data_IF_521546088517
#
_entry.id   IF_521546088517
#
_cell.length_a   1.000
_cell.length_b   1.000
_cell.length_c   1.000
_cell.angle_alpha   90.00
_cell.angle_beta   90.00
_cell.angle_gamma   90.00
#
_symmetry.space_group_name_H-M   'P 1'
#
loop_
_entity.id
_entity.type
_entity.pdbx_description
1 polymer ?
#
# COMPACT_ATOMS: atom_id res chain seq x y z
N UNK A 1 -0.50 4.09 17.01
CA UNK A 1 -1.07 5.28 16.41
C UNK A 1 -1.55 4.71 14.59
N UNK A 2 -2.82 5.06 14.14
CA UNK A 2 -2.58 4.53 12.78
C UNK A 2 -2.34 5.81 11.81
N UNK A 3 -1.95 6.02 10.68
CA UNK A 3 -1.41 6.54 9.97
C UNK A 3 -1.73 6.51 8.48
N UNK A 4 -2.00 7.73 7.81
CA UNK A 4 -2.57 6.70 6.45
C UNK A 4 -1.43 7.29 5.81
N UNK A 5 -1.28 6.17 4.27
CA UNK A 5 -0.68 5.70 3.30
C UNK A 5 -0.88 5.54 1.90
N UNK A 6 -0.35 6.61 1.34
CA UNK A 6 -0.77 6.48 -0.47
C UNK A 6 0.20 5.55 -0.54
N UNK A 7 -0.07 4.13 -1.09
CA UNK A 7 1.06 3.37 -1.44
C UNK A 7 0.76 3.40 -3.20
N UNK A 8 1.98 3.26 -3.60
CA UNK A 8 1.82 3.27 -5.78
C UNK A 8 3.11 2.26 -5.97
N UNK A 9 2.44 1.46 -7.10
CA UNK A 9 4.04 0.66 -7.19
C UNK A 9 3.97 0.60 -8.60
N UNK A 10 5.48 -0.11 -9.49
CA UNK A 10 5.07 -0.51 -10.88
C UNK A 10 6.06 -1.87 -10.56
N UNK A 11 5.70 -2.86 -11.35
CA UNK A 11 5.83 -4.13 -11.19
C UNK A 11 6.08 -4.16 -12.82
N UNK A 12 6.97 -4.93 -12.69
CA UNK A 12 7.25 -5.01 -14.58
C UNK A 12 6.60 -6.25 -14.74
N UNK A 13 6.88 -7.73 -13.96
CA UNK A 13 6.43 -8.48 -14.76
C UNK A 13 4.68 -8.91 -13.91
N UNK A 14 4.34 -9.37 -15.42
CA UNK A 14 2.39 -9.35 -14.83
C UNK A 14 2.00 -10.24 -13.66
N UNK A 15 2.65 -11.34 -13.54
CA UNK A 15 2.39 -12.57 -12.36
C UNK A 15 3.02 -11.83 -10.73
N UNK A 16 4.35 -11.23 -11.17
CA UNK A 16 4.14 -10.32 -9.41
C UNK A 16 3.59 -9.32 -9.62
N UNK A 17 2.64 -8.85 -11.04
CA UNK A 17 1.92 -7.94 -10.17
C UNK A 17 0.54 -8.24 -9.61
N UNK A 18 0.19 -9.19 -9.88
CA UNK A 18 -1.15 -9.91 -9.81
C UNK A 18 -0.86 -9.80 -8.34
N UNK A 19 0.10 -10.78 -7.74
CA UNK A 19 0.54 -11.14 -6.35
C UNK A 19 0.85 -9.96 -5.89
N UNK A 20 1.62 -8.89 -5.67
CA UNK A 20 1.90 -7.34 -5.17
C UNK A 20 0.01 -7.07 -5.21
N UNK A 21 -0.79 -6.98 -5.99
CA UNK A 21 -2.38 -6.24 -6.22
C UNK A 21 -3.06 -7.18 -4.69
N UNK A 22 -2.87 -8.50 -5.01
CA UNK A 22 -3.33 -9.19 -4.24
C UNK A 22 -3.15 -8.80 -2.68
N UNK A 23 -1.63 -8.94 -2.54
CA UNK A 23 -1.30 -8.33 -1.28
C UNK A 23 -1.91 -7.27 -0.45
N UNK A 24 -1.58 -6.26 -1.64
CA UNK A 24 -2.32 -4.67 -1.52
C UNK A 24 -3.81 -4.63 -0.99
N UNK A 25 -4.45 -5.70 -1.44
CA UNK A 25 -6.12 -5.45 -0.79
C UNK A 25 -6.32 -5.73 0.44
N UNK A 26 -5.29 -6.56 1.29
CA UNK A 26 -5.71 -6.86 2.50
C UNK A 26 -4.83 -5.58 3.28
N UNK A 27 -4.19 -4.84 2.87
CA UNK A 27 -3.29 -3.85 3.26
C UNK A 27 -4.45 -2.38 3.08
N UNK A 28 -5.61 -2.18 2.19
CA UNK A 28 -5.44 -0.65 1.73
C UNK A 28 -6.92 -0.64 1.13
N UNK A 29 -7.33 1.00 0.57
CA UNK A 29 -8.14 0.23 -0.52
C UNK A 29 -7.90 0.56 -1.88
N UNK A 30 -8.48 0.36 -2.99
CA UNK A 30 -8.03 0.41 -3.32
C UNK A 30 -8.79 1.35 -4.58
N UNK A 31 -7.66 2.43 -5.23
CA UNK A 31 -8.35 3.63 -5.52
C UNK A 31 -7.90 3.66 -7.36
N UNK A 32 -6.88 3.31 -7.86
CA UNK A 32 -6.84 3.42 -8.95
C UNK A 32 -5.57 2.44 -9.68
N UNK A 33 -5.84 1.56 -10.64
CA UNK A 33 -4.80 0.65 -11.08
C UNK A 33 -3.98 0.26 -9.93
N UNK A 34 -2.79 0.80 -10.17
CA UNK A 34 -1.44 0.42 -9.07
C UNK A 34 -1.56 1.24 -7.40
N UNK A 35 -2.41 1.93 -7.17
CA UNK A 35 -2.67 3.33 -6.48
C UNK A 35 -3.65 2.47 -5.33
N UNK A 36 -2.84 2.67 -4.12
CA UNK A 36 -3.94 2.09 -3.15
C UNK A 36 -3.63 3.09 -1.52
N UNK A 37 -4.88 3.01 -0.75
CA UNK A 37 -4.89 4.00 0.47
C UNK A 37 -4.83 3.16 1.12
N UNK A 38 -4.37 3.37 2.38
CA UNK A 38 -3.82 2.33 3.68
C UNK A 38 -3.92 2.83 4.81
N UNK A 39 -4.22 2.67 5.64
CA UNK A 39 -4.55 3.28 6.91
C UNK A 39 -4.20 2.04 7.90
N UNK A 40 -2.80 2.33 8.58
CA UNK A 40 -1.93 1.40 8.98
C UNK A 40 -1.43 1.50 10.03
N UNK A 41 -1.27 0.77 11.52
CA UNK A 41 -0.08 1.14 12.55
C UNK A 41 1.06 0.65 11.99
N UNK A 42 1.81 0.49 12.53
CA UNK A 42 3.62 0.97 12.60
C UNK A 42 3.63 -0.48 11.91
N UNK A 43 3.12 -1.93 12.83
CA UNK A 43 3.39 -3.39 12.25
C UNK A 43 2.71 -3.68 11.20
N UNK A 44 1.75 -3.06 11.17
CA UNK A 44 0.80 -3.49 9.66
C UNK A 44 1.47 -3.16 8.23
N UNK A 45 2.18 -1.38 8.79
CA UNK A 45 3.34 -1.23 7.61
C UNK A 45 4.21 -2.06 7.58
N UNK A 46 5.08 -2.44 8.54
CA UNK A 46 6.42 -3.08 8.65
C UNK A 46 5.72 -4.71 7.88
N UNK A 47 4.46 -5.67 8.31
CA UNK A 47 4.17 -6.69 7.51
C UNK A 47 3.65 -6.31 5.99
N UNK A 48 3.32 -5.32 5.68
CA UNK A 48 2.96 -4.81 4.44
C UNK A 48 3.99 -4.51 3.62
N UNK A 49 5.39 -3.83 3.51
CA UNK A 49 6.29 -4.08 3.06
C UNK A 49 6.97 -5.48 2.92
N UNK A 50 7.11 -6.16 3.89
CA UNK A 50 7.73 -7.02 3.88
C UNK A 50 7.25 -8.03 2.82
N UNK A 51 5.31 -7.99 2.83
CA UNK A 51 4.78 -9.15 1.99
C UNK A 51 5.18 -8.52 0.46
N UNK A 52 5.27 -7.24 0.35
CA UNK A 52 5.08 -6.60 -1.03
C UNK A 52 6.50 -7.30 -1.78
N UNK A 53 7.66 -6.86 -0.85
CA UNK A 53 9.03 -7.58 -1.30
C UNK A 53 9.64 -8.93 -1.25
N UNK A 54 8.72 -9.77 -0.89
CA UNK A 54 8.31 -11.00 -0.69
C UNK A 54 8.37 -11.17 -3.05
N UNK A 55 7.23 -10.46 -3.38
CA UNK A 55 7.15 -10.64 -4.59
C UNK A 55 7.62 -9.75 -5.87
N UNK A 56 8.81 -8.98 -5.35
CA UNK A 56 9.06 -7.58 -6.02
C UNK A 56 10.69 -7.96 -6.82
N UNK A 57 11.14 -7.97 -7.57
CA UNK A 57 12.13 -8.16 -8.19
C UNK A 57 12.50 -6.32 -8.15
N UNK A 58 13.83 -6.62 -7.29
CA UNK A 58 14.89 -5.05 -6.67
C UNK A 58 15.27 -4.15 -8.04
N UNK A 59 15.34 -4.95 -9.34
CA UNK A 59 16.33 -3.85 -10.26
C UNK A 59 15.12 -3.59 -11.02
N UNK A 60 14.19 -4.20 -10.87
CA UNK A 60 13.17 -3.54 -12.15
C UNK A 60 11.59 -3.44 -11.74
N UNK A 61 11.66 -3.50 -10.53
CA UNK A 61 10.52 -2.96 -9.73
C UNK A 61 10.17 -1.93 -8.72
N UNK A 62 9.40 -1.15 -8.71
CA UNK A 62 9.66 0.10 -7.61
C UNK A 62 7.97 0.17 -6.95
N UNK A 63 7.87 0.43 -5.49
CA UNK A 63 6.73 0.80 -4.92
C UNK A 63 7.51 2.35 -4.21
N UNK A 64 6.38 3.10 -3.71
CA UNK A 64 6.35 4.13 -3.70
C UNK A 64 5.18 4.37 -2.52
N UNK A 65 6.32 4.91 -1.24
CA UNK A 65 5.01 4.71 0.37
C UNK A 65 4.80 6.13 0.67
N UNK A 66 4.10 7.11 0.57
CA UNK A 66 3.78 8.38 1.02
C UNK A 66 3.07 8.19 2.36
N UNK A 67 3.55 8.63 3.50
CA UNK A 67 2.88 9.20 4.39
C UNK A 67 2.07 10.24 4.05
N UNK A 68 0.91 10.49 4.75
CA UNK A 68 -0.43 11.69 4.60
C UNK A 68 -0.09 11.55 5.90
N UNK A 69 0.07 11.47 6.68
CA UNK A 69 0.34 12.06 8.17
C UNK A 69 -1.15 11.16 9.28
N UNK A 70 -0.97 11.47 10.19
CA UNK A 70 -2.02 10.75 11.17
C UNK A 70 -3.54 10.55 10.63
N UNK A 71 -4.18 8.89 10.77
CA UNK A 71 -5.39 8.77 9.90
C UNK A 71 -6.48 9.37 11.02
N UNK A 72 -7.24 9.96 10.36
CA UNK A 72 -8.51 10.36 11.36
C UNK A 72 -9.49 10.02 10.58
N UNK A 73 -10.88 9.52 12.02
CA UNK A 73 -12.04 8.96 11.06
C UNK A 73 -12.51 10.23 10.94
N UNK A 74 -13.06 11.39 11.66
CA UNK A 74 -14.12 11.76 11.25
C UNK A 74 -13.71 12.47 10.45
N UNK A 75 -12.93 13.29 9.67
CA UNK A 75 -12.91 13.23 8.52
C UNK A 75 -14.47 13.19 7.62
N UNK A 76 -15.05 12.67 7.62
CA UNK A 76 -16.21 12.65 7.16
C UNK A 76 -17.22 12.93 7.66
N UNK A 77 -17.04 13.00 8.61
CA UNK A 77 -18.12 13.58 8.96
C UNK A 77 -18.66 15.00 8.88
N UNK A 78 -18.49 14.94 7.95
CA UNK A 78 -18.75 16.55 8.39
C UNK A 78 -19.34 16.55 7.23
N UNK A 79 -19.84 16.68 7.50
CA UNK A 79 -19.85 16.90 6.65
C UNK A 79 -20.83 17.22 6.15
#
# INVERSE_FOLDING_TARGET
MRRRYLVTYDIADEKRLKKVFKVMKDYGDHLQFSVFLCDLNEIEKIRMEGAIRNFMNEKSDQVLIVDLGIATRQVDEEN
#
